data_IF_962195790001
#
_entry.id   IF_962195790001
#
_cell.length_a   1.000
_cell.length_b   1.000
_cell.length_c   1.000
_cell.angle_alpha   90.00
_cell.angle_beta   90.00
_cell.angle_gamma   90.00
#
_symmetry.space_group_name_H-M   'P 1'
#
loop_
_entity.id
_entity.type
_entity.pdbx_description
1 polymer ?
#
# COMPACT_ATOMS: atom_id res chain seq x y z
N UNK A 1 -15.37 -9.16 -11.04
CA UNK A 1 -14.61 -7.95 -10.28
C UNK A 1 -14.18 -8.94 -9.19
N UNK A 2 -14.86 -9.29 -8.14
CA UNK A 2 -14.34 -9.86 -7.09
C UNK A 2 -14.05 -11.05 -6.77
N UNK A 3 -14.16 -11.90 -8.06
CA UNK A 3 -13.27 -13.35 -8.36
C UNK A 3 -11.83 -12.97 -8.89
N UNK A 4 -11.77 -11.96 -9.61
CA UNK A 4 -10.66 -10.91 -10.02
C UNK A 4 -9.55 -10.81 -9.06
N UNK A 5 -10.30 -10.34 -8.27
CA UNK A 5 -9.03 -9.79 -6.38
C UNK A 5 -8.99 -11.08 -6.26
N UNK A 6 -9.77 -12.23 -6.09
CA UNK A 6 -9.52 -13.11 -5.53
C UNK A 6 -8.50 -13.57 -6.17
N UNK A 7 -8.26 -13.93 -7.38
CA UNK A 7 -7.38 -14.74 -8.34
C UNK A 7 -6.26 -14.01 -8.22
N UNK A 8 -6.38 -12.53 -8.58
CA UNK A 8 -4.89 -11.72 -8.18
C UNK A 8 -4.17 -12.13 -6.63
N UNK A 9 -5.18 -12.26 -5.57
CA UNK A 9 -4.56 -11.91 -4.38
C UNK A 9 -3.85 -13.70 -4.07
N UNK A 10 -4.43 -14.39 -4.94
CA UNK A 10 -3.80 -16.01 -4.86
C UNK A 10 -2.67 -16.08 -5.77
N UNK A 11 -2.98 -15.35 -6.71
CA UNK A 11 -1.16 -15.00 -7.73
C UNK A 11 -0.07 -14.60 -6.78
N UNK A 12 -0.87 -13.05 -6.39
CA UNK A 12 0.44 -13.14 -5.55
C UNK A 12 1.06 -13.53 -4.37
N UNK A 13 0.46 -13.98 -3.47
CA UNK A 13 0.76 -15.19 -2.36
C UNK A 13 1.15 -16.61 -3.05
N UNK A 14 1.38 -16.59 -3.99
CA UNK A 14 1.68 -17.68 -4.58
C UNK A 14 3.46 -17.33 -5.02
N UNK A 15 3.28 -16.08 -5.96
CA UNK A 15 4.36 -15.24 -6.47
C UNK A 15 5.62 -15.03 -4.98
N UNK A 16 4.80 -14.64 -4.06
CA UNK A 16 5.98 -14.06 -2.63
C UNK A 16 6.32 -15.89 -2.21
N UNK A 17 5.77 -16.73 -1.93
CA UNK A 17 5.69 -17.68 -1.03
C UNK A 17 6.96 -18.46 -1.80
N UNK A 18 6.66 -18.84 -3.39
CA UNK A 18 8.08 -19.07 -3.89
C UNK A 18 9.08 -17.89 -4.62
N UNK A 19 9.14 -16.69 -4.49
CA UNK A 19 9.91 -15.72 -4.47
C UNK A 19 11.21 -16.24 -3.46
N UNK A 20 10.35 -16.29 -1.93
CA UNK A 20 11.24 -16.78 -0.62
C UNK A 20 12.38 -18.28 -1.09
N UNK A 21 11.57 -19.19 -1.71
CA UNK A 21 12.04 -21.01 -1.93
C UNK A 21 13.15 -20.54 -2.99
N UNK A 22 13.10 -19.41 -3.99
CA UNK A 22 14.01 -19.02 -5.18
C UNK A 22 15.28 -18.26 -3.98
N UNK A 23 14.77 -17.74 -3.47
CA UNK A 23 16.09 -16.85 -2.55
C UNK A 23 16.94 -17.36 -1.82
N UNK A 24 16.18 -18.13 -0.87
CA UNK A 24 16.99 -19.46 0.26
C UNK A 24 17.72 -20.99 -0.69
N UNK A 25 17.48 -20.39 -2.29
CA UNK A 25 18.53 -21.57 -2.92
C UNK A 25 19.73 -20.80 -3.79
N UNK A 26 20.81 -20.62 -2.67
CA UNK A 26 22.33 -20.50 -3.11
C UNK A 26 22.59 -21.52 -4.00
N UNK A 27 22.99 -21.13 -5.15
CA UNK A 27 23.79 -22.27 -5.99
C UNK A 27 24.43 -22.78 -5.45
N UNK A 28 23.61 -24.26 -5.98
CA UNK A 28 23.63 -25.53 -6.12
C UNK A 28 24.05 -25.65 -8.13
N UNK A 29 24.94 -25.56 -8.63
CA UNK A 29 25.36 -26.03 -9.90
C UNK A 29 25.22 -27.50 -9.75
N UNK A 30 24.95 -28.34 -10.13
CA UNK A 30 24.85 -30.20 -10.48
C UNK A 30 24.03 -30.95 -10.01
N UNK A 31 23.28 -31.49 -10.58
CA UNK A 31 22.52 -32.88 -10.57
C UNK A 31 21.51 -33.09 -11.61
N UNK A 32 21.75 -33.67 -13.13
CA UNK A 32 20.61 -33.77 -13.91
C UNK A 32 19.48 -34.40 -13.34
N UNK A 33 18.16 -33.23 -12.99
CA UNK A 33 16.89 -34.23 -13.00
C UNK A 33 15.95 -32.88 -14.04
N UNK A 34 15.48 -34.30 -14.84
CA UNK A 34 14.24 -33.12 -15.94
C UNK A 34 13.46 -31.94 -14.78
N UNK A 35 13.57 -30.80 -15.13
CA UNK A 35 12.86 -29.78 -14.32
C UNK A 35 11.57 -29.46 -15.01
N UNK A 36 10.38 -30.44 -13.99
CA UNK A 36 9.15 -29.72 -14.12
C UNK A 36 9.00 -27.94 -14.50
N UNK A 37 7.97 -27.68 -15.58
CA UNK A 37 7.99 -26.27 -16.28
C UNK A 37 8.19 -25.53 -14.73
N UNK A 38 9.09 -24.40 -14.77
CA UNK A 38 8.98 -23.25 -13.81
C UNK A 38 7.73 -22.69 -14.08
N UNK A 39 6.86 -22.62 -13.49
CA UNK A 39 5.61 -21.67 -13.34
C UNK A 39 6.26 -20.37 -13.62
N UNK A 40 5.90 -19.51 -14.34
CA UNK A 40 6.30 -17.91 -14.22
C UNK A 40 5.22 -17.23 -13.91
N UNK A 41 5.56 -17.59 -12.57
CA UNK A 41 4.45 -16.53 -11.12
C UNK A 41 4.72 -15.16 -11.26
N UNK A 42 5.82 -14.54 -11.99
CA UNK A 42 5.81 -13.15 -12.30
C UNK A 42 4.30 -12.48 -13.57
N UNK A 43 4.76 -13.42 -14.96
CA UNK A 43 4.08 -13.28 -15.87
C UNK A 43 2.45 -13.52 -15.19
N UNK A 44 2.14 -14.48 -14.52
CA UNK A 44 1.03 -14.41 -13.92
C UNK A 44 0.71 -13.28 -13.57
N UNK A 45 1.27 -12.88 -12.41
CA UNK A 45 0.82 -11.79 -11.62
C UNK A 45 0.77 -10.59 -11.87
N UNK A 46 1.63 -9.78 -12.81
CA UNK A 46 1.19 -8.99 -13.98
C UNK A 46 0.45 -8.92 -15.05
N UNK A 47 -0.36 -10.36 -15.31
CA UNK A 47 -1.66 -10.31 -16.20
C UNK A 47 -2.84 -10.32 -15.10
N UNK A 48 -2.80 -11.00 -14.21
CA UNK A 48 -3.51 -10.96 -12.86
C UNK A 48 -3.96 -9.31 -12.60
N UNK A 49 -2.96 -8.81 -12.38
CA UNK A 49 -3.10 -7.50 -11.79
C UNK A 49 -4.08 -6.43 -13.53
N UNK A 50 -3.45 -6.75 -13.82
CA UNK A 50 -4.12 -5.89 -15.88
C UNK A 50 -5.26 -6.40 -16.00
N UNK A 51 -5.63 -7.60 -15.46
CA UNK A 51 -7.24 -8.03 -16.51
C UNK A 51 -8.22 -7.47 -14.63
N UNK A 52 -7.44 -7.70 -13.26
CA UNK A 52 -8.15 -6.85 -12.62
C UNK A 52 -8.87 -5.05 -12.61
N UNK A 53 -7.55 -4.49 -13.21
CA UNK A 53 -7.25 -2.55 -13.05
C UNK A 53 -8.60 -2.84 -13.88
N UNK A 54 -8.27 -3.31 -15.30
CA UNK A 54 -9.21 -3.09 -16.31
C UNK A 54 -10.76 -3.36 -16.30
N UNK A 55 -11.16 -4.25 -15.28
CA UNK A 55 -12.48 -4.55 -15.59
C UNK A 55 -12.97 -3.95 -14.19
N UNK A 56 -12.07 -3.25 -12.76
CA UNK A 56 -12.27 -2.09 -12.10
C UNK A 56 -12.59 -0.89 -12.60
N UNK A 57 -11.41 -0.67 -13.66
CA UNK A 57 -11.68 0.54 -14.31
C UNK A 57 -12.85 0.73 -15.18
N UNK A 58 -13.32 -0.17 -15.84
CA UNK A 58 -14.68 -0.09 -17.04
C UNK A 58 -15.57 -0.32 -16.40
N UNK A 59 -15.80 -1.07 -14.28
CA UNK A 59 -17.00 -0.99 -13.87
C UNK A 59 -16.99 0.64 -12.87
N UNK A 60 -15.81 1.41 -12.83
CA UNK A 60 -15.91 2.62 -12.32
C UNK A 60 -16.66 3.64 -13.08
N UNK A 61 -16.46 2.93 -14.73
CA UNK A 61 -16.96 4.36 -15.42
C UNK A 61 -18.59 3.53 -16.19
N UNK A 62 -18.66 2.93 -15.09
CA UNK A 62 -20.20 2.35 -15.84
C UNK A 62 -21.37 3.34 -15.11
N UNK A 63 -22.82 2.91 -16.10
CA UNK A 63 -23.90 3.76 -15.71
C UNK A 63 -24.14 4.09 -14.42
N UNK A 64 -23.84 2.06 -13.34
CA UNK A 64 -24.43 2.22 -12.14
C UNK A 64 -23.44 3.24 -11.43
N UNK A 65 -22.46 3.80 -11.77
CA UNK A 65 -21.60 4.76 -10.71
C UNK A 65 -21.68 6.26 -11.67
N UNK A 66 -23.00 6.14 -12.13
CA UNK A 66 -22.93 7.85 -12.96
C UNK A 66 -23.23 8.57 -11.97
N UNK A 67 -24.32 8.69 -11.08
CA UNK A 67 -24.82 9.93 -10.18
C UNK A 67 -23.56 10.15 -9.28
N UNK A 68 -23.51 9.15 -8.31
CA UNK A 68 -22.19 9.47 -7.78
C UNK A 68 -20.88 10.28 -8.70
N UNK A 69 -20.37 9.75 -9.66
CA UNK A 69 -19.77 10.66 -10.31
C UNK A 69 -19.94 12.11 -10.55
N UNK A 70 -21.54 12.40 -11.05
CA UNK A 70 -22.15 13.32 -11.20
C UNK A 70 -22.20 14.79 -9.74
N UNK A 71 -22.51 13.61 -8.73
CA UNK A 71 -22.28 14.34 -7.51
C UNK A 71 -21.04 14.83 -7.44
N UNK A 72 -19.98 14.38 -7.30
CA UNK A 72 -18.25 14.39 -7.21
C UNK A 72 -17.86 15.75 -8.06
N UNK A 73 -18.27 15.49 -9.92
CA UNK A 73 -18.04 16.56 -10.58
C UNK A 73 -18.64 17.76 -10.11
N UNK A 74 -20.16 17.47 -9.59
CA UNK A 74 -20.45 18.82 -9.10
C UNK A 74 -19.80 19.76 -7.69
N UNK A 75 -19.26 18.63 -6.73
CA UNK A 75 -19.39 19.53 -5.70
C UNK A 75 -17.38 20.20 -5.75
N UNK A 76 -16.96 19.53 -6.82
CA UNK A 76 -15.74 20.07 -7.24
C UNK A 76 -15.66 21.56 -8.06
N UNK A 77 -16.69 21.58 -8.96
CA UNK A 77 -17.18 22.83 -9.60
C UNK A 77 -17.24 24.12 -8.59
N UNK A 78 -18.05 23.52 -7.72
CA UNK A 78 -18.79 24.52 -6.43
C UNK A 78 -17.61 24.97 -5.83
N UNK A 79 -16.22 24.15 -5.68
CA UNK A 79 -15.26 24.72 -4.75
C UNK A 79 -14.71 25.81 -4.92
N UNK A 80 -15.31 26.81 -4.76
CA UNK A 80 -14.49 28.15 -5.07
C UNK A 80 -13.08 28.22 -4.15
N UNK A 81 -13.15 27.47 -3.24
CA UNK A 81 -11.82 27.35 -2.24
C UNK A 81 -10.77 26.68 -3.59
N UNK A 82 -9.46 26.47 -3.23
CA UNK A 82 -8.23 25.40 -3.92
C UNK A 82 -8.09 24.61 -3.01
N UNK A 83 -9.08 24.23 -2.20
CA UNK A 83 -9.20 23.10 -1.34
C UNK A 83 -9.25 21.53 -1.79
N UNK A 84 -8.36 20.38 -1.80
CA UNK A 84 -8.94 19.25 -2.50
C UNK A 84 -10.36 19.09 -1.37
N UNK A 85 -10.98 18.19 -2.62
CA UNK A 85 -12.33 17.50 -2.28
C UNK A 85 -11.77 16.16 -1.64
N UNK A 86 -12.36 15.94 -0.11
CA UNK A 86 -12.13 14.18 0.50
C UNK A 86 -13.14 13.58 0.07
N UNK A 87 -13.04 12.69 -0.57
CA UNK A 87 -13.96 11.48 -0.74
C UNK A 87 -14.03 10.15 0.24
N UNK A 88 -14.74 9.95 1.07
CA UNK A 88 -14.57 9.11 2.29
C UNK A 88 -15.49 7.94 1.62
N UNK A 89 -14.59 6.66 0.97
CA UNK A 89 -15.68 5.58 0.86
C UNK A 89 -15.65 4.72 2.22
N UNK A 90 -17.05 4.53 2.61
CA UNK A 90 -17.42 3.63 3.18
C UNK A 90 -18.03 2.55 2.35
N UNK A 91 -17.35 1.05 2.33
CA UNK A 91 -18.11 -0.07 1.77
C UNK A 91 -18.22 -1.25 2.74
N UNK A 92 -19.42 -1.65 2.47
CA UNK A 92 -20.07 -2.94 2.88
C UNK A 92 -20.52 -3.54 1.38
N UNK A 93 -20.02 -5.10 1.07
CA UNK A 93 -19.05 -5.69 1.97
C UNK A 93 -17.43 -5.40 1.97
N UNK A 94 -16.61 -6.37 3.01
CA UNK A 94 -15.44 -6.25 2.56
C UNK A 94 -14.51 -6.36 1.68
N UNK A 95 -15.33 -7.22 1.13
CA UNK A 95 -14.26 -7.58 -0.43
C UNK A 95 -14.21 -6.58 -1.36
N UNK A 96 -15.14 -5.38 -1.39
CA UNK A 96 -15.59 -4.20 -2.08
C UNK A 96 -14.66 -3.41 -1.20
N UNK A 97 -14.56 -2.89 0.19
CA UNK A 97 -13.19 -2.75 0.55
C UNK A 97 -11.88 -2.28 0.20
N UNK A 98 -11.55 -3.63 -0.11
CA UNK A 98 -10.38 -4.39 -0.35
C UNK A 98 -9.91 -3.74 -1.54
N UNK A 99 -10.96 -3.09 -2.73
CA UNK A 99 -10.77 -2.81 -4.16
C UNK A 99 -9.80 -1.82 -4.01
N UNK A 100 -8.77 -1.85 -5.65
CA UNK A 100 -7.95 -0.59 -5.10
C UNK A 100 -8.35 0.85 -5.63
N UNK A 101 -9.45 1.55 -4.42
CA UNK A 101 -10.48 2.89 -5.10
C UNK A 101 -8.94 3.76 -5.29
N UNK A 102 -8.04 3.60 -4.72
CA UNK A 102 -6.92 4.75 -5.30
C UNK A 102 -6.62 4.77 -6.71
N UNK A 103 -6.79 3.38 -7.42
CA UNK A 103 -6.79 3.52 -8.79
C UNK A 103 -8.04 4.51 -9.23
N UNK A 104 -8.58 4.92 -8.90
CA UNK A 104 -10.02 5.27 -9.44
C UNK A 104 -9.26 6.87 -10.22
N UNK A 105 -9.18 6.91 -11.33
CA UNK A 105 -8.86 8.33 -11.69
C UNK A 105 -9.86 9.35 -11.89
N UNK A 106 -10.38 9.58 -11.15
CA UNK A 106 -11.81 10.67 -10.94
C UNK A 106 -11.42 12.05 -11.79
N UNK A 107 -10.20 12.44 -11.03
CA UNK A 107 -9.69 13.47 -11.19
C UNK A 107 -9.45 13.93 -12.96
N UNK A 108 -9.43 12.98 -13.51
CA UNK A 108 -8.82 12.91 -14.85
C UNK A 108 -10.17 13.01 -15.53
N UNK A 109 -11.15 12.32 -15.25
CA UNK A 109 -12.64 12.60 -15.74
C UNK A 109 -13.35 14.10 -15.60
N UNK A 110 -12.73 14.70 -14.32
CA UNK A 110 -13.87 15.65 -14.11
C UNK A 110 -13.01 16.85 -13.87
N UNK A 111 -11.53 17.27 -14.32
CA UNK A 111 -11.11 18.15 -14.81
C UNK A 111 -10.86 18.53 -13.27
N UNK A 112 -10.64 18.05 -12.16
CA UNK A 112 -10.77 17.96 -10.57
C UNK A 112 -9.27 18.27 -10.43
N UNK A 113 -8.95 19.47 -9.69
CA UNK A 113 -7.28 19.34 -9.14
C UNK A 113 -7.03 18.58 -7.97
N UNK A 114 -8.11 18.63 -7.66
CA UNK A 114 -7.01 17.29 -6.33
C UNK A 114 -8.46 16.75 -5.62
N UNK A 115 -8.69 15.13 -5.93
CA UNK A 115 -10.02 14.36 -4.98
C UNK A 115 -9.18 13.78 -3.98
N UNK A 116 -8.98 13.71 -3.34
CA UNK A 116 -8.25 13.03 -1.90
C UNK A 116 -9.23 11.41 -1.61
N UNK A 117 -9.43 10.42 -1.90
CA UNK A 117 -10.17 9.32 -1.45
C UNK A 117 -9.46 8.79 -0.44
N UNK A 118 -10.22 8.77 0.73
CA UNK A 118 -10.09 8.48 2.10
C UNK A 118 -11.04 7.40 2.50
N UNK A 119 -10.26 6.56 2.67
CA UNK A 119 -11.32 4.86 3.35
C UNK A 119 -11.85 5.02 4.71
N UNK A 120 -13.26 4.86 5.36
CA UNK A 120 -14.01 4.78 6.21
C UNK A 120 -14.08 3.57 6.21
N UNK A 121 -13.97 3.34 7.85
CA UNK A 121 -14.81 2.15 8.44
C UNK A 121 -16.18 1.82 8.72
N UNK A 122 -16.68 1.08 8.35
CA UNK A 122 -18.61 1.52 8.37
C UNK A 122 -18.64 1.39 10.04
N UNK A 123 -17.96 1.33 10.92
CA UNK A 123 -18.52 1.45 11.97
C UNK A 123 -17.04 3.02 12.65
N UNK A 124 -17.36 3.75 12.38
CA UNK A 124 -17.40 5.28 13.02
C UNK A 124 -18.26 5.53 13.97
N UNK A 125 -17.81 5.15 15.30
CA UNK A 125 -17.77 5.47 16.32
C UNK A 125 -17.50 6.16 17.03
N UNK A 126 -17.99 7.31 17.14
CA UNK A 126 -17.37 8.48 17.77
C UNK A 126 -17.04 10.10 16.84
N UNK A 127 -17.64 10.65 16.20
CA UNK A 127 -17.05 12.28 16.09
C UNK A 127 -15.54 12.26 16.57
N UNK A 128 -13.66 12.25 15.47
CA UNK A 128 -13.07 12.54 16.32
C UNK A 128 -13.00 14.06 16.44
N UNK A 129 -13.55 14.57 17.87
CA UNK A 129 -13.45 15.36 18.90
C UNK A 129 -12.24 15.65 19.03
N UNK A 130 -10.77 15.09 18.21
CA UNK A 130 -9.44 15.36 18.18
C UNK A 130 -9.59 17.27 17.58
N UNK A 131 -10.06 18.07 18.24
CA UNK A 131 -9.22 19.45 18.37
C UNK A 131 -7.41 18.94 18.06
N UNK A 132 -6.63 19.38 17.49
CA UNK A 132 -5.59 18.78 17.89
C UNK A 132 -5.07 19.53 19.12
N UNK A 133 -4.56 18.76 20.05
CA UNK A 133 -4.09 19.55 20.94
C UNK A 133 -3.19 20.79 20.49
N UNK A 134 -3.20 22.26 20.43
CA UNK A 134 -2.57 23.36 20.24
C UNK A 134 -1.18 22.73 20.85
N UNK A 135 -0.36 23.31 19.82
CA UNK A 135 1.12 22.88 20.02
C UNK A 135 1.61 21.41 20.33
N UNK A 136 1.11 20.62 20.00
CA UNK A 136 1.69 18.80 19.91
C UNK A 136 2.49 18.68 18.70
N UNK A 137 3.71 18.24 18.71
CA UNK A 137 4.63 17.59 17.84
C UNK A 137 4.02 16.69 16.91
N UNK A 138 4.18 16.40 15.50
CA UNK A 138 3.31 15.27 15.31
C UNK A 138 4.11 14.32 15.03
N UNK A 139 3.59 13.47 15.19
CA UNK A 139 4.33 11.59 16.11
C UNK A 139 4.33 10.99 14.73
N UNK A 140 5.43 10.72 14.27
CA UNK A 140 5.62 9.42 13.10
C UNK A 140 6.61 8.15 13.26
N UNK A 141 5.51 6.88 13.19
CA UNK A 141 6.30 5.65 13.36
C UNK A 141 7.00 5.34 12.10
N UNK A 142 8.12 5.14 12.15
CA UNK A 142 8.41 4.95 10.51
C UNK A 142 9.09 2.85 10.53
N UNK A 143 8.29 2.11 10.00
CA UNK A 143 8.72 0.33 10.11
C UNK A 143 9.36 0.27 8.85
N UNK A 144 10.84 -0.15 9.01
CA UNK A 144 11.40 -0.41 8.04
C UNK A 144 11.64 -2.05 7.93
N UNK A 145 11.73 -2.22 6.52
CA UNK A 145 11.77 -3.95 6.33
C UNK A 145 13.34 -4.09 6.16
N UNK A 146 13.74 -5.70 5.84
CA UNK A 146 14.88 -6.39 6.03
C UNK A 146 16.00 -5.40 5.33
N UNK A 147 17.41 -5.39 6.19
CA UNK A 147 18.46 -4.33 5.19
C UNK A 147 19.29 -4.96 4.43
N UNK A 148 19.42 -6.57 3.95
CA UNK A 148 19.67 -7.48 3.37
C UNK A 148 19.79 -6.68 1.79
N UNK A 149 20.88 -5.62 1.66
CA UNK A 149 21.43 -5.08 0.54
C UNK A 149 20.60 -3.28 0.39
N UNK A 150 20.18 -2.70 1.38
CA UNK A 150 19.53 -1.75 1.37
C UNK A 150 19.85 -0.47 2.43
N UNK A 151 20.75 0.17 1.61
CA UNK A 151 21.30 1.77 2.34
C UNK A 151 20.52 2.73 2.37
N UNK A 152 19.02 2.09 4.20
CA UNK A 152 18.63 3.24 3.97
C UNK A 152 18.72 4.82 4.69
N UNK A 153 20.45 5.10 4.69
CA UNK A 153 20.72 6.34 5.25
C UNK A 153 20.06 7.40 4.58
N UNK A 154 19.83 7.16 3.07
CA UNK A 154 19.16 8.83 2.74
C UNK A 154 18.06 8.59 2.82
N UNK A 155 16.90 7.82 3.43
CA UNK A 155 16.09 7.61 3.97
C UNK A 155 16.04 8.07 5.53
N UNK A 156 16.75 7.46 6.04
CA UNK A 156 17.13 7.27 7.75
C UNK A 156 17.47 9.34 7.44
N UNK A 157 18.16 9.69 6.81
CA UNK A 157 18.75 11.45 6.56
C UNK A 157 17.54 11.85 6.47
N UNK A 158 16.73 11.64 5.44
CA UNK A 158 15.24 12.62 4.82
C UNK A 158 14.06 12.90 6.32
N UNK A 159 14.53 11.83 6.82
CA UNK A 159 13.02 12.18 8.15
C UNK A 159 13.81 12.46 9.01
N UNK A 160 15.20 12.44 9.46
CA UNK A 160 15.50 12.79 10.58
C UNK A 160 16.08 14.51 10.41
N UNK A 161 15.64 14.83 8.94
CA UNK A 161 15.53 16.54 8.37
C UNK A 161 14.54 16.41 9.03
N UNK A 162 13.51 16.08 9.44
CA UNK A 162 11.98 16.20 10.09
C UNK A 162 12.06 16.31 11.11
N UNK A 163 12.72 15.86 12.28
CA UNK A 163 12.77 15.24 13.62
C UNK A 163 12.92 16.58 14.58
N UNK A 164 12.86 18.11 13.77
CA UNK A 164 13.34 19.17 14.32
C UNK A 164 11.59 19.63 14.59
N UNK A 165 10.46 19.15 13.74
CA UNK A 165 9.28 19.35 13.74
C UNK A 165 8.57 18.40 13.89
N UNK A 166 8.15 16.83 13.89
CA UNK A 166 7.86 15.85 13.80
C UNK A 166 8.61 14.80 15.18
N UNK A 167 7.97 13.96 15.79
CA UNK A 167 8.74 13.08 17.03
C UNK A 167 8.69 11.77 15.99
N UNK A 168 9.44 11.39 15.56
CA UNK A 168 10.04 10.01 15.10
C UNK A 168 10.66 9.26 16.14
N UNK A 169 9.98 7.57 15.67
CA UNK A 169 10.08 6.26 15.94
C UNK A 169 10.16 5.50 14.88
N UNK A 170 11.32 5.09 15.06
CA UNK A 170 12.01 4.26 13.85
C UNK A 170 11.51 2.43 14.36
N UNK A 171 11.15 1.47 13.72
CA UNK A 171 11.36 0.68 14.16
C UNK A 171 11.67 -0.29 12.80
N UNK A 172 12.41 -1.35 12.88
CA UNK A 172 12.78 -2.25 11.78
C UNK A 172 13.59 -3.14 12.30
N UNK A 173 14.29 -4.05 11.44
CA UNK A 173 14.93 -5.26 11.58
C UNK A 173 16.68 -4.83 11.35
N UNK A 174 17.63 -5.32 12.12
CA UNK A 174 18.78 -4.86 12.30
C UNK A 174 19.71 -6.24 12.68
N UNK A 175 20.64 -6.07 12.33
CA UNK A 175 21.32 -7.40 11.95
C UNK A 175 21.66 -8.26 13.74
N UNK A 176 21.38 -9.25 13.95
CA UNK A 176 21.06 -10.20 14.87
C UNK A 176 20.02 -10.15 15.60
N UNK A 177 18.56 -9.23 15.12
CA UNK A 177 18.07 -9.37 15.92
C UNK A 177 17.01 -10.03 15.41
N UNK A 178 16.04 -10.99 16.43
CA UNK A 178 15.38 -12.61 16.53
C UNK A 178 13.65 -11.69 15.89
N UNK A 179 13.44 -12.64 14.46
CA UNK A 179 12.34 -12.33 13.83
C UNK A 179 10.56 -12.01 14.76
N UNK A 180 10.48 -12.82 15.82
CA UNK A 180 9.54 -12.91 16.09
C UNK A 180 9.73 -11.59 17.39
N UNK A 181 10.99 -11.25 18.07
CA UNK A 181 10.64 -9.79 18.89
C UNK A 181 11.02 -8.45 17.96
N UNK A 182 11.10 -8.69 16.48
CA UNK A 182 10.85 -7.85 15.47
C UNK A 182 9.43 -7.78 15.31
N UNK A 183 8.17 -8.91 15.61
CA UNK A 183 7.50 -8.82 14.93
C UNK A 183 6.77 -8.10 16.15
N UNK A 184 6.78 -8.48 17.84
CA UNK A 184 6.37 -7.66 18.95
C UNK A 184 6.21 -6.56 19.12
N UNK A 185 7.90 -6.22 18.70
CA UNK A 185 8.21 -4.76 18.57
C UNK A 185 7.19 -3.93 17.96
N UNK A 186 7.14 -4.13 16.76
CA UNK A 186 6.28 -3.41 16.07
C UNK A 186 4.85 -3.62 16.44
N UNK A 187 4.04 -4.72 16.65
CA UNK A 187 2.95 -4.58 17.16
C UNK A 187 2.98 -4.11 18.44
N UNK A 188 3.36 -4.03 19.56
CA UNK A 188 3.78 -2.69 20.32
C UNK A 188 4.33 -1.11 20.41
N UNK A 189 4.71 -1.14 19.16
CA UNK A 189 4.81 -0.03 18.51
C UNK A 189 3.58 0.58 17.68
N UNK A 190 2.81 -0.19 16.95
CA UNK A 190 1.95 0.66 16.44
C UNK A 190 0.81 0.65 17.62
N UNK A 191 1.11 -0.49 18.86
CA UNK A 191 -0.59 -0.04 19.91
C UNK A 191 0.17 1.18 20.88
N UNK A 192 0.45 1.90 20.77
CA UNK A 192 1.03 3.41 21.53
C UNK A 192 -0.08 3.82 21.83
N UNK A 193 -0.25 4.02 23.38
CA UNK A 193 -1.39 4.09 23.74
C UNK A 193 -1.67 5.75 23.52
N UNK A 194 -0.48 6.57 22.85
CA UNK A 194 -0.72 8.02 22.87
C UNK A 194 -0.96 8.22 21.38
N UNK A 195 -0.96 7.25 20.56
CA UNK A 195 -1.07 6.96 19.08
C UNK A 195 -0.11 7.60 18.15
N UNK A 196 -0.24 7.82 16.67
CA UNK A 196 0.79 8.21 16.01
C UNK A 196 0.06 9.05 14.72
N UNK A 197 0.51 9.97 14.41
CA UNK A 197 -0.30 10.78 13.44
C UNK A 197 0.15 10.43 11.73
N UNK A 198 1.31 9.94 11.64
CA UNK A 198 1.77 9.31 10.87
C UNK A 198 2.49 7.83 10.64
N UNK A 199 1.97 6.61 10.16
CA UNK A 199 2.55 5.41 9.89
C UNK A 199 3.29 5.53 8.61
N UNK A 200 4.48 5.26 8.59
CA UNK A 200 5.35 5.28 7.17
C UNK A 200 5.88 3.70 7.13
N UNK A 201 5.80 3.20 6.20
CA UNK A 201 7.11 1.85 5.89
C UNK A 201 7.90 1.91 4.62
N UNK A 202 8.69 1.82 4.75
CA UNK A 202 9.54 1.47 3.81
C UNK A 202 10.47 -0.40 3.71
N UNK A 203 10.37 -0.40 2.61
CA UNK A 203 11.04 -1.99 2.68
C UNK A 203 11.26 -2.21 0.80
N UNK A 204 12.17 -2.19 0.11
CA UNK A 204 12.38 -2.40 -1.05
C UNK A 204 12.30 -3.96 -1.06
N UNK A 205 11.15 -4.58 -1.89
CA UNK A 205 11.45 -5.79 -2.89
C UNK A 205 12.53 -5.84 -3.61
N UNK A 206 13.64 -6.41 -3.36
CA UNK A 206 15.12 -6.49 -4.47
C UNK A 206 13.94 -7.63 -5.30
N UNK A 207 13.99 -6.33 -6.48
CA UNK A 207 13.88 -6.76 -7.98
C UNK A 207 15.36 -6.70 -8.34
N UNK A 208 15.69 -7.80 -8.71
CA UNK A 208 16.91 -8.46 -9.62
C UNK A 208 16.23 -8.15 -11.62
N UNK A 209 16.25 -7.44 -11.77
CA UNK A 209 16.52 -7.16 -13.10
C UNK A 209 16.76 -7.84 -13.61
N UNK A 210 16.52 -9.27 -14.12
CA UNK A 210 16.59 -9.84 -15.21
C UNK A 210 16.94 -8.76 -16.60
N UNK A 211 17.64 -8.45 -16.86
CA UNK A 211 17.85 -7.55 -18.21
C UNK A 211 18.33 -8.60 -19.02
N UNK A 212 17.42 -9.75 -19.26
CA UNK A 212 18.09 -10.58 -20.31
C UNK A 212 18.25 -9.89 -21.53
N UNK A 213 19.23 -9.39 -21.88
CA UNK A 213 19.48 -9.15 -22.95
C UNK A 213 20.31 -10.46 -24.35
N UNK A 214 19.76 -10.90 -25.02
CA UNK A 214 19.96 -11.69 -26.39
C UNK A 214 18.74 -12.11 -27.12
#
# INVERSE_FOLDING_TARGET
>A
MIKLYQNWQRIYQNFYVNLDKNSLRGKVADAGNLAAPTIDWHGKLVQAEAQLLYEFHNWLRSAELYDIRSLIANKNRDAITKSPVELFLTCSPLDLARLPWEAWEINTEFAADKIHIVRAPLNIRETVTSKPPGNRQARVLVILGDETGLDFSSEKSAIRSLEKVVEVKFVGWKPGKDIPKLKTEIVEAIASEIGWDILFFAGHIQRELLTGNS
#
